data_IF_402529415396
#
_entry.id   IF_402529415396
#
_cell.length_a   1.000
_cell.length_b   1.000
_cell.length_c   1.000
_cell.angle_alpha   90.00
_cell.angle_beta   90.00
_cell.angle_gamma   90.00
#
_symmetry.space_group_name_H-M   'P 1'
#
loop_
_entity.id
_entity.type
_entity.pdbx_description
1 polymer ?
#
# COMPACT_ATOMS: atom_id res chain seq x y z
N UNK A 1 -1.88 -28.68 -25.59
CA UNK A 1 -2.16 -27.36 -25.53
C UNK A 1 -0.91 -27.28 -24.31
N UNK A 2 -0.35 -26.26 -24.23
CA UNK A 2 0.98 -26.25 -23.28
C UNK A 2 0.07 -25.01 -22.36
N UNK A 3 0.34 -25.71 -21.45
CA UNK A 3 0.10 -24.05 -20.09
C UNK A 3 1.42 -23.86 -19.16
N UNK A 4 1.84 -22.25 -19.52
CA UNK A 4 2.61 -21.51 -18.55
C UNK A 4 2.12 -21.31 -17.39
N UNK A 5 3.22 -21.65 -16.14
CA UNK A 5 2.58 -21.04 -14.99
C UNK A 5 3.72 -20.08 -14.66
N UNK A 6 3.10 -18.89 -14.32
CA UNK A 6 4.05 -17.68 -14.14
C UNK A 6 4.23 -17.35 -12.62
N UNK A 7 4.91 -17.83 -11.80
CA UNK A 7 4.71 -17.01 -10.41
C UNK A 7 6.14 -15.94 -10.21
N UNK A 8 5.44 -14.98 -9.21
CA UNK A 8 6.08 -13.81 -9.23
C UNK A 8 6.89 -13.66 -8.02
N UNK A 9 6.69 -15.09 -7.48
CA UNK A 9 8.40 -15.62 -6.34
C UNK A 9 9.30 -16.24 -6.76
N UNK A 10 9.43 -16.85 -7.96
CA UNK A 10 10.29 -17.20 -8.77
C UNK A 10 10.82 -15.64 -9.54
N UNK A 11 10.53 -15.01 -9.73
CA UNK A 11 11.07 -13.56 -10.78
C UNK A 11 12.36 -13.45 -11.05
N UNK A 12 13.45 -13.05 -11.89
CA UNK A 12 13.85 -12.42 -11.90
C UNK A 12 14.60 -11.69 -11.06
N UNK A 13 16.00 -11.82 -10.50
CA UNK A 13 15.83 -10.03 -9.45
C UNK A 13 15.44 -9.94 -8.09
N UNK A 14 14.91 -10.98 -7.71
CA UNK A 14 13.69 -10.90 -6.51
C UNK A 14 13.86 -9.57 -5.60
N UNK A 15 15.40 -9.01 -5.18
CA UNK A 15 15.58 -8.03 -4.57
C UNK A 15 15.64 -6.60 -5.38
N UNK A 16 15.31 -6.54 -6.68
CA UNK A 16 15.22 -5.43 -6.90
C UNK A 16 13.70 -5.13 -8.10
N UNK A 17 13.22 -6.05 -8.16
CA UNK A 17 11.74 -6.16 -8.47
C UNK A 17 10.59 -6.22 -8.04
N UNK A 18 9.32 -5.61 -8.28
CA UNK A 18 8.29 -6.16 -7.83
C UNK A 18 7.00 -7.17 -8.33
N UNK A 19 6.36 -7.40 -7.52
CA UNK A 19 5.67 -8.80 -7.77
C UNK A 19 4.64 -8.25 -8.48
N UNK A 20 4.52 -7.25 -9.15
CA UNK A 20 3.99 -6.56 -9.61
C UNK A 20 4.47 -5.80 -11.36
N UNK A 21 5.57 -6.05 -10.92
CA UNK A 21 6.61 -5.36 -12.32
C UNK A 21 7.74 -6.28 -12.09
N UNK A 22 7.64 -7.63 -13.24
CA UNK A 22 9.09 -8.23 -13.31
C UNK A 22 9.28 -8.78 -14.74
N UNK A 23 9.94 -9.00 -15.23
CA UNK A 23 9.96 -9.93 -16.51
C UNK A 23 10.25 -11.48 -15.89
N UNK A 24 9.76 -12.28 -16.55
CA UNK A 24 10.06 -13.95 -16.51
C UNK A 24 10.46 -14.30 -17.62
N UNK A 25 11.64 -15.34 -17.86
CA UNK A 25 12.05 -16.08 -18.70
C UNK A 25 11.13 -17.65 -18.21
N UNK A 26 10.95 -17.81 -20.10
CA UNK A 26 10.60 -19.12 -19.98
C UNK A 26 11.61 -19.75 -19.95
N UNK A 27 11.37 -21.25 -19.28
CA UNK A 27 12.73 -22.27 -19.31
C UNK A 27 13.06 -22.88 -20.75
N UNK A 28 12.18 -22.76 -21.55
CA UNK A 28 12.27 -23.25 -23.09
C UNK A 28 11.80 -22.52 -23.60
N UNK A 29 12.05 -22.49 -25.11
CA UNK A 29 11.58 -21.79 -26.16
C UNK A 29 10.02 -22.28 -26.46
N UNK A 30 9.47 -21.30 -26.77
CA UNK A 30 8.06 -21.92 -27.79
C UNK A 30 7.62 -21.51 -29.02
N UNK A 31 8.15 -22.43 -29.63
CA UNK A 31 7.86 -21.86 -30.79
C UNK A 31 6.36 -22.49 -31.64
N UNK A 32 6.10 -21.51 -32.83
CA UNK A 32 4.82 -21.91 -34.03
C UNK A 32 3.77 -21.00 -32.71
N UNK A 33 3.61 -20.30 -32.20
CA UNK A 33 2.54 -19.66 -31.03
C UNK A 33 1.47 -19.30 -31.93
N UNK A 34 0.45 -19.71 -32.27
CA UNK A 34 -0.76 -19.06 -32.97
C UNK A 34 -1.95 -18.49 -32.19
N UNK A 35 -1.72 -19.03 -31.10
CA UNK A 35 -2.89 -17.95 -30.07
C UNK A 35 -2.33 -18.18 -28.45
N UNK A 36 -2.30 -17.42 -27.52
CA UNK A 36 -2.44 -17.07 -26.29
C UNK A 36 -3.59 -16.81 -25.71
N UNK A 37 -3.82 -17.62 -24.44
CA UNK A 37 -5.58 -18.04 -23.62
C UNK A 37 -4.74 -17.41 -22.44
N UNK A 38 -5.62 -16.10 -21.72
CA UNK A 38 -5.19 -16.15 -20.15
C UNK A 38 -6.20 -17.25 -19.54
N UNK A 39 -6.15 -17.95 -18.78
CA UNK A 39 -6.87 -19.52 -17.82
C UNK A 39 -7.21 -18.59 -16.69
N UNK A 40 -5.79 -18.54 -15.63
CA UNK A 40 -6.18 -17.97 -14.34
C UNK A 40 -5.42 -17.29 -13.68
N UNK A 41 -5.24 -16.33 -12.59
CA UNK A 41 -4.71 -16.12 -11.63
C UNK A 41 -4.71 -15.67 -10.83
N UNK A 42 -4.09 -16.29 -9.52
CA UNK A 42 -3.87 -15.71 -8.47
C UNK A 42 -3.07 -14.65 -7.26
N UNK A 43 -3.76 -13.89 -7.17
CA UNK A 43 -3.03 -12.77 -6.10
C UNK A 43 -3.35 -13.20 -4.42
N UNK A 44 -2.25 -13.24 -4.62
CA UNK A 44 -1.80 -13.06 -2.16
C UNK A 44 -3.37 -11.94 -2.41
N UNK A 45 -3.94 -11.74 -1.01
CA UNK A 45 -4.84 -11.03 -0.44
C UNK A 45 -3.69 -10.07 -0.15
N UNK A 46 -4.32 -8.66 -0.56
CA UNK A 46 -3.19 -7.24 -0.83
C UNK A 46 -2.52 -7.23 0.73
N UNK A 47 -1.30 -7.34 0.76
CA UNK A 47 -0.24 -6.79 1.88
C UNK A 47 -1.24 -5.16 2.35
N UNK A 48 -1.23 -4.94 3.36
CA UNK A 48 -1.51 -3.76 3.89
C UNK A 48 -2.09 -2.73 2.97
N UNK A 49 -2.84 -2.29 4.02
CA UNK A 49 -3.93 -0.97 3.41
C UNK A 49 -3.28 0.15 3.25
N UNK A 50 -2.31 0.52 4.29
CA UNK A 50 -1.47 1.50 4.17
C UNK A 50 0.31 0.67 4.31
N UNK A 51 0.68 1.50 2.99
CA UNK A 51 2.08 0.78 2.94
C UNK A 51 2.84 2.00 1.86
N UNK A 52 4.16 2.39 2.44
CA UNK A 52 4.88 2.98 2.10
C UNK A 52 5.82 2.93 0.42
N UNK A 53 5.54 1.91 0.45
CA UNK A 53 5.87 1.27 -1.52
C UNK A 53 4.50 2.09 -2.39
N UNK A 54 3.69 2.45 -1.82
CA UNK A 54 2.47 2.98 -2.49
C UNK A 54 2.45 4.08 -2.84
N UNK A 55 3.01 4.60 -1.07
CA UNK A 55 3.14 6.10 -0.64
C UNK A 55 1.84 6.43 0.23
N UNK A 56 0.76 5.50 0.50
CA UNK A 56 0.02 5.69 1.21
C UNK A 56 -0.36 5.75 2.49
N UNK A 57 1.00 5.66 3.49
CA UNK A 57 1.33 5.61 4.62
C UNK A 57 1.95 7.25 5.07
N UNK A 58 1.99 8.41 3.94
CA UNK A 58 2.54 9.60 4.42
C UNK A 58 1.11 10.51 3.97
N UNK A 59 0.96 11.20 5.35
CA UNK A 59 -0.50 12.18 5.38
C UNK A 59 0.29 13.55 5.65
N UNK A 60 0.27 14.85 5.13
CA UNK A 60 0.19 15.49 5.32
C UNK A 60 -0.72 16.92 5.97
N UNK A 61 -0.51 17.72 7.25
CA UNK A 61 -1.85 18.57 7.17
C UNK A 61 -0.77 19.74 7.62
N UNK A 62 -1.42 20.77 7.55
CA UNK A 62 -0.78 22.38 8.12
C UNK A 62 -1.67 22.94 9.31
N UNK A 63 -0.79 23.37 10.31
CA UNK A 63 -1.49 23.67 11.91
C UNK A 63 -1.89 25.29 11.87
N UNK A 64 -2.63 25.44 12.54
CA UNK A 64 -3.41 26.68 12.56
C UNK A 64 -2.29 27.87 12.51
N UNK A 65 -0.86 27.66 13.29
CA UNK A 65 0.41 28.59 12.69
C UNK A 65 1.31 28.78 11.35
N UNK A 66 -0.18 27.84 10.54
CA UNK A 66 0.55 27.71 9.06
C UNK A 66 1.93 26.84 9.24
N UNK A 67 1.90 26.13 10.16
CA UNK A 67 3.59 25.03 9.57
C UNK A 67 3.16 24.01 9.34
N UNK A 68 3.86 23.17 8.59
CA UNK A 68 3.47 22.17 7.73
C UNK A 68 4.28 21.10 8.32
N UNK A 69 3.23 20.08 8.53
CA UNK A 69 3.75 18.30 9.55
C UNK A 69 3.79 17.50 8.80
N UNK A 70 4.36 16.77 8.72
CA UNK A 70 4.12 15.19 8.11
C UNK A 70 4.18 14.05 8.73
N UNK A 71 3.27 13.52 9.10
CA UNK A 71 3.02 11.80 9.69
C UNK A 71 3.50 10.75 8.56
N UNK A 72 4.68 10.06 9.44
CA UNK A 72 4.55 8.54 8.46
C UNK A 72 3.40 7.42 9.30
N UNK A 73 2.54 7.01 8.66
CA UNK A 73 1.55 5.98 9.71
C UNK A 73 2.09 4.65 9.41
N UNK A 74 2.44 3.66 10.62
CA UNK A 74 2.83 2.87 10.49
C UNK A 74 2.45 1.59 9.09
N UNK A 75 3.39 0.44 8.85
CA UNK A 75 2.82 -0.17 7.63
C UNK A 75 1.55 -1.61 8.26
N UNK A 76 0.40 -1.18 7.65
CA UNK A 76 -0.13 -1.93 8.23
C UNK A 76 -1.72 -2.71 7.91
N UNK A 77 -2.41 -3.06 7.80
CA UNK A 77 -4.05 -3.13 8.06
C UNK A 77 -4.75 -2.41 8.63
N UNK A 78 -5.79 -1.58 8.48
CA UNK A 78 -6.28 -0.79 9.18
C UNK A 78 -7.40 -0.95 9.19
N UNK A 79 -8.83 -0.91 9.87
CA UNK A 79 -9.84 -0.40 9.71
C UNK A 79 -10.31 1.39 9.48
N UNK A 80 -11.06 1.60 8.94
CA UNK A 80 -10.75 3.20 9.32
C UNK A 80 -10.88 3.93 10.90
N UNK A 81 -12.16 3.39 11.43
CA UNK A 81 -11.58 3.50 12.91
C UNK A 81 -10.15 3.50 13.51
N UNK A 82 -9.55 2.10 13.06
CA UNK A 82 -8.20 2.11 14.04
C UNK A 82 -7.28 3.12 13.28
N UNK A 83 -7.08 3.32 11.83
CA UNK A 83 -6.25 4.17 10.96
C UNK A 83 -6.62 5.80 11.51
N UNK A 84 -8.30 6.17 11.83
CA UNK A 84 -8.25 7.47 12.61
C UNK A 84 -7.91 7.39 14.46
N UNK A 85 -7.79 6.35 14.89
CA UNK A 85 -7.27 6.28 16.75
C UNK A 85 -5.62 6.65 16.17
N UNK A 86 -4.72 5.55 15.05
CA UNK A 86 -3.30 5.78 14.65
C UNK A 86 -3.24 6.82 14.53
N UNK A 87 -3.64 7.79 13.48
CA UNK A 87 -3.33 9.67 12.99
C UNK A 87 -3.86 9.99 14.12
N UNK A 88 -4.51 10.02 15.35
CA UNK A 88 -4.76 11.29 16.26
C UNK A 88 -3.59 11.30 17.42
N UNK A 89 -3.01 9.74 17.47
CA UNK A 89 -2.22 9.36 18.07
C UNK A 89 -0.94 9.94 17.49
N UNK A 90 -0.56 9.70 16.54
CA UNK A 90 0.39 10.17 15.49
C UNK A 90 0.74 11.90 16.03
N UNK A 91 0.06 12.44 15.97
CA UNK A 91 -0.53 13.80 15.65
C UNK A 91 -0.46 14.22 17.10
N UNK A 92 -1.01 13.40 17.76
CA UNK A 92 -0.73 13.76 19.12
C UNK A 92 0.93 13.82 20.27
N UNK A 93 1.46 13.32 19.61
CA UNK A 93 3.32 13.06 19.45
C UNK A 93 4.08 14.07 18.65
N UNK A 94 3.36 14.55 17.83
CA UNK A 94 4.22 16.11 17.30
C UNK A 94 4.31 16.87 18.04
N UNK A 95 5.89 17.07 18.33
CA UNK A 95 6.23 18.25 19.81
C UNK A 95 5.96 19.71 18.66
N UNK A 96 5.78 20.13 19.81
CA UNK A 96 5.21 21.81 19.14
C UNK A 96 4.15 21.88 18.92
N UNK A 97 3.24 20.99 18.55
CA UNK A 97 1.41 21.51 18.82
C UNK A 97 0.99 21.64 20.06
N UNK A 98 0.28 22.95 20.24
CA UNK A 98 -0.19 23.25 21.55
C UNK A 98 -1.24 22.10 21.43
N UNK A 99 -1.52 21.98 23.37
CA UNK A 99 -2.28 20.70 24.03
C UNK A 99 -3.41 20.71 23.24
N UNK A 100 -3.82 21.97 23.20
CA UNK A 100 -5.14 22.67 23.22
C UNK A 100 -5.66 23.02 21.26
N UNK A 101 -4.83 22.57 20.58
CA UNK A 101 -4.74 22.62 19.26
C UNK A 101 -4.67 21.17 18.46
N UNK A 102 -4.62 20.22 19.02
CA UNK A 102 -3.88 19.04 18.05
C UNK A 102 -5.60 18.56 17.34
N UNK A 103 -5.38 18.48 16.60
CA UNK A 103 -6.64 17.75 15.94
C UNK A 103 -7.17 16.61 15.82
N UNK A 104 -8.53 15.88 16.41
CA UNK A 104 -8.30 14.49 16.07
C UNK A 104 -9.70 14.16 14.96
N UNK A 105 -9.03 13.10 14.54
CA UNK A 105 -9.56 12.33 13.19
C UNK A 105 -10.43 11.35 13.79
N UNK A 106 -12.14 11.41 13.48
CA UNK A 106 -12.47 10.92 13.21
C UNK A 106 -13.18 9.73 12.01
N UNK A 107 -13.16 8.75 11.84
CA UNK A 107 -13.67 8.04 10.66
C UNK A 107 -15.75 7.95 11.16
N UNK A 108 -16.18 7.94 9.85
CA UNK A 108 -17.60 7.78 9.77
C UNK A 108 -17.87 6.84 9.19
N UNK A 109 -18.40 5.76 10.29
CA UNK A 109 -18.99 4.74 9.58
C UNK A 109 -20.00 4.79 8.04
N UNK A 110 -20.97 5.72 8.56
CA UNK A 110 -21.77 5.59 7.30
C UNK A 110 -21.32 6.43 6.24
N UNK A 111 -21.02 7.64 6.06
CA UNK A 111 -20.32 7.75 4.95
C UNK A 111 -18.62 7.77 4.44
N UNK A 112 -18.02 6.50 5.24
CA UNK A 112 -16.86 5.88 4.91
C UNK A 112 -15.51 6.74 5.09
N UNK A 113 -16.36 8.26 5.47
CA UNK A 113 -15.09 9.48 5.43
C UNK A 113 -13.93 9.69 6.67
N UNK A 114 -13.06 10.58 6.65
CA UNK A 114 -12.42 10.82 7.24
C UNK A 114 -12.72 12.40 7.78
#
# INVERSE_FOLDING_TARGET
MQQININSKFRNNYEKTLSTDFIFNLPHEIKNVKSLQYVSSEFTNIPFSINSRMGSNNFKFIDALNTPHQLIVPEGHYTGSELATQITTDISNISGLALNNKPIVEFDVNSRKF
#
